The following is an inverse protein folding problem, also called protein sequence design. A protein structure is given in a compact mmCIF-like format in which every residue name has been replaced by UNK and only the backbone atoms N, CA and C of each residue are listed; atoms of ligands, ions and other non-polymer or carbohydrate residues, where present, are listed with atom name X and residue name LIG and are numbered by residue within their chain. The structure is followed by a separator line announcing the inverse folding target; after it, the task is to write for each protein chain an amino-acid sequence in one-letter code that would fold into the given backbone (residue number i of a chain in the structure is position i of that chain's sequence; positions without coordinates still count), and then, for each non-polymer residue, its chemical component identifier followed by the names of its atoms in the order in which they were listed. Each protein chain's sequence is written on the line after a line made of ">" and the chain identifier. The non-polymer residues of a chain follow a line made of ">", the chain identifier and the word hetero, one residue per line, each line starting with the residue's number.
data_IF_090407028813
#
_entry.id   IF_090407028813
#
_cell.length_a   1.000
_cell.length_b   1.000
_cell.length_c   1.000
_cell.angle_alpha   90.00
_cell.angle_beta   90.00
_cell.angle_gamma   90.00
#
_symmetry.space_group_name_H-M   'P 1'
#
loop_
_entity.id
_entity.type
_entity.pdbx_description
1 polymer ?
#
# COMPACT_ATOMS: atom_id res chain seq x y z
N UNK A 1 23.85 -44.51 41.28
CA UNK A 1 24.04 -43.45 40.49
C UNK A 1 23.86 -43.73 39.35
N UNK A 2 23.54 -45.17 38.43
CA UNK A 2 23.16 -45.48 37.41
C UNK A 2 21.22 -45.14 37.45
N UNK A 3 21.06 -45.19 38.08
CA UNK A 3 19.35 -44.61 37.93
C UNK A 3 19.16 -42.68 37.74
N UNK A 4 20.12 -42.52 38.54
CA UNK A 4 20.08 -41.04 38.24
C UNK A 4 20.65 -40.80 36.99
N UNK A 5 21.39 -41.38 36.67
CA UNK A 5 22.19 -41.29 35.43
C UNK A 5 21.04 -41.02 34.09
N UNK A 6 20.09 -41.80 34.29
CA UNK A 6 19.08 -42.25 33.08
C UNK A 6 18.14 -41.22 33.41
N UNK A 7 17.42 -40.89 34.60
CA UNK A 7 16.80 -39.51 34.74
C UNK A 7 17.26 -38.61 34.40
N UNK A 8 18.20 -38.02 34.57
CA UNK A 8 19.12 -36.91 33.63
C UNK A 8 19.13 -36.94 32.51
N UNK A 9 19.83 -37.90 31.71
CA UNK A 9 19.39 -38.07 30.32
C UNK A 9 18.19 -37.93 29.83
N UNK A 10 17.08 -38.21 30.22
CA UNK A 10 15.78 -38.41 30.27
C UNK A 10 15.03 -36.79 30.23
N UNK A 11 15.33 -36.02 31.02
CA UNK A 11 15.28 -34.70 31.67
C UNK A 11 16.05 -33.87 30.36
N UNK A 12 17.19 -34.14 30.02
CA UNK A 12 18.44 -33.13 29.05
C UNK A 12 17.47 -33.41 27.49
N UNK A 13 16.97 -34.45 27.48
CA UNK A 13 16.66 -34.84 26.16
C UNK A 13 15.12 -34.29 26.43
N UNK A 14 14.24 -34.32 27.36
CA UNK A 14 13.11 -33.29 27.07
C UNK A 14 13.52 -32.05 27.04
N UNK A 15 14.22 -31.11 27.76
CA UNK A 15 14.40 -29.79 28.05
C UNK A 15 15.04 -29.52 26.35
N UNK A 16 15.72 -30.54 25.73
CA UNK A 16 16.25 -30.30 24.01
C UNK A 16 15.32 -30.59 22.85
N UNK A 17 14.40 -31.49 23.33
CA UNK A 17 12.84 -31.55 22.45
C UNK A 17 11.58 -30.34 22.75
N UNK A 18 12.03 -29.65 23.84
CA UNK A 18 11.11 -28.60 24.41
C UNK A 18 11.97 -27.22 23.53
N UNK A 19 13.19 -27.03 23.37
CA UNK A 19 13.67 -25.82 22.76
C UNK A 19 14.00 -25.61 21.24
N UNK A 20 13.14 -27.11 20.60
CA UNK A 20 13.76 -27.37 19.31
C UNK A 20 12.04 -26.47 18.72
N UNK A 21 11.20 -26.34 19.26
CA UNK A 21 9.79 -25.98 18.83
C UNK A 21 9.86 -24.59 18.90
N UNK A 22 11.15 -23.72 19.40
CA UNK A 22 10.72 -22.44 18.52
C UNK A 22 11.70 -22.30 17.97
N UNK A 23 10.71 -22.45 16.38
CA UNK A 23 11.20 -21.66 15.48
C UNK A 23 11.15 -20.15 15.69
N UNK A 24 12.69 -19.90 15.36
CA UNK A 24 12.75 -18.32 15.43
C UNK A 24 11.74 -18.56 13.36
N UNK A 25 10.56 -17.87 13.74
CA UNK A 25 10.17 -17.15 12.52
C UNK A 25 11.14 -16.00 12.58
N UNK A 26 11.99 -16.88 11.12
CA UNK A 26 12.52 -15.86 10.78
C UNK A 26 11.52 -15.06 10.03
N UNK A 27 11.21 -14.00 9.87
CA UNK A 27 10.11 -12.91 9.50
C UNK A 27 10.80 -12.87 8.28
N UNK A 28 9.59 -13.28 7.19
CA UNK A 28 9.89 -12.73 6.12
C UNK A 28 10.94 -11.81 5.80
N UNK A 29 12.12 -11.62 5.30
CA UNK A 29 12.68 -10.42 4.93
C UNK A 29 11.61 -9.66 4.40
N UNK A 30 11.06 -8.28 4.93
CA UNK A 30 10.15 -7.67 4.66
C UNK A 30 10.47 -6.98 3.00
N UNK A 31 11.17 -7.42 1.91
CA UNK A 31 11.50 -7.42 0.75
C UNK A 31 10.27 -7.15 0.44
N UNK A 32 9.83 -6.30 -0.51
CA UNK A 32 8.89 -5.75 -1.17
C UNK A 32 9.20 -6.07 -2.86
N UNK A 33 8.68 -6.91 -3.29
CA UNK A 33 8.66 -7.57 -4.70
C UNK A 33 7.85 -7.07 -5.76
N UNK A 34 8.11 -6.17 -7.22
CA UNK A 34 7.48 -6.38 -7.77
C UNK A 34 6.82 -7.83 -8.84
N UNK A 35 5.57 -7.64 -9.21
CA UNK A 35 5.24 -8.85 -10.22
C UNK A 35 4.84 -8.19 -11.32
N UNK A 36 5.75 -8.99 -12.60
CA UNK A 36 5.74 -8.77 -14.05
C UNK A 36 4.77 -9.02 -15.06
N UNK A 37 3.63 -9.39 -14.48
CA UNK A 37 2.14 -9.94 -15.13
C UNK A 37 1.19 -9.19 -15.15
N UNK A 38 0.42 -9.30 -16.04
CA UNK A 38 -0.77 -8.05 -16.50
C UNK A 38 -1.72 -8.63 -15.12
N UNK A 39 -2.41 -8.24 -14.56
CA UNK A 39 -3.67 -8.40 -13.65
C UNK A 39 -4.70 -8.02 -14.02
N UNK A 40 -5.44 -9.14 -13.60
CA UNK A 40 -7.06 -8.99 -14.28
C UNK A 40 -7.09 -8.44 -15.68
N UNK A 41 -6.65 -9.30 -16.89
CA UNK A 41 -6.24 -8.45 -17.94
C UNK A 41 -5.96 -7.00 -18.15
N UNK A 42 -5.18 -6.56 -17.20
CA UNK A 42 -4.89 -5.13 -17.50
C UNK A 42 -3.81 -5.32 -17.82
N UNK A 43 -3.00 -4.18 -18.88
CA UNK A 43 -1.84 -3.74 -19.11
C UNK A 43 -2.12 -2.51 -18.66
N UNK A 44 -0.47 -2.42 -17.95
CA UNK A 44 -0.01 -1.00 -17.20
C UNK A 44 -0.73 -0.71 -15.43
N UNK A 45 -0.74 -2.14 -15.04
CA UNK A 45 -0.98 -2.21 -13.82
C UNK A 45 0.75 -2.67 -13.25
N UNK A 46 1.04 -2.13 -12.15
CA UNK A 46 2.10 -2.61 -11.50
C UNK A 46 1.75 -2.94 -10.00
N UNK A 47 2.02 -4.50 -9.90
CA UNK A 47 1.83 -5.44 -8.69
C UNK A 47 2.96 -5.22 -7.56
N UNK A 48 2.91 -5.39 -6.42
CA UNK A 48 3.75 -5.52 -5.07
C UNK A 48 3.32 -6.03 -4.53
N UNK A 49 4.15 -7.27 -3.78
CA UNK A 49 3.93 -8.18 -2.78
C UNK A 49 4.70 -7.62 -1.64
N UNK A 50 3.90 -7.03 -0.58
CA UNK A 50 4.09 -6.85 0.80
C UNK A 50 4.57 -7.53 1.80
N UNK A 51 4.65 -7.70 2.85
CA UNK A 51 4.86 -8.12 4.54
C UNK A 51 3.48 -8.75 4.49
N UNK A 52 3.44 -10.06 5.03
CA UNK A 52 2.40 -10.62 5.90
C UNK A 52 1.49 -11.28 4.80
N UNK A 53 1.74 -11.85 3.81
CA UNK A 53 1.11 -11.85 2.47
C UNK A 53 -0.03 -11.36 1.99
N UNK A 54 0.64 -9.25 2.24
CA UNK A 54 -0.36 -8.29 1.20
C UNK A 54 0.16 -7.72 0.42
N UNK A 55 -0.67 -7.58 -0.69
CA UNK A 55 -0.68 -6.97 -2.00
C UNK A 55 -0.59 -5.83 -2.06
N UNK A 56 -0.10 -5.17 -2.70
CA UNK A 56 -0.95 -3.76 -3.85
C UNK A 56 -0.67 -3.96 -5.20
N UNK A 57 -1.60 -2.96 -5.92
CA UNK A 57 -1.50 -2.95 -7.64
C UNK A 57 -1.60 -1.77 -7.46
N UNK A 58 -1.41 -1.11 -8.36
CA UNK A 58 -1.67 0.22 -9.62
C UNK A 58 -1.45 0.75 -10.37
N UNK A 59 -2.77 1.33 -10.58
CA UNK A 59 -2.79 1.44 -12.12
C UNK A 59 -1.80 2.70 -12.42
N UNK A 60 -0.84 2.46 -13.67
CA UNK A 60 0.23 2.95 -14.50
C UNK A 60 -0.26 4.03 -15.34
N UNK A 61 -1.46 3.39 -15.90
CA UNK A 61 -2.95 4.87 -17.02
C UNK A 61 -3.47 5.74 -16.61
N UNK A 62 -3.49 4.89 -15.24
CA UNK A 62 -4.99 6.10 -14.60
C UNK A 62 -4.41 6.78 -13.12
N UNK A 63 -2.76 6.41 -13.13
CA UNK A 63 -2.32 6.90 -11.67
C UNK A 63 -2.81 6.86 -10.78
N UNK A 64 -3.37 5.77 -10.10
CA UNK A 64 -3.69 5.46 -9.01
C UNK A 64 -3.78 4.07 -8.33
N UNK A 65 -4.41 3.91 -7.29
CA UNK A 65 -4.24 2.51 -6.36
C UNK A 65 -5.52 1.79 -7.19
N UNK A 66 -5.13 1.05 -7.54
CA UNK A 66 -5.99 -0.27 -7.77
C UNK A 66 -6.81 -0.95 -6.99
N UNK A 67 -5.96 -1.94 -6.45
CA UNK A 67 -6.20 -2.99 -5.63
C UNK A 67 -5.52 -3.24 -4.22
N UNK A 68 -5.83 -3.51 -3.38
CA UNK A 68 -5.15 -4.24 -1.75
C UNK A 68 -6.28 -5.29 -2.03
N UNK A 69 -5.24 -6.53 -1.16
CA UNK A 69 -5.81 -7.58 -0.78
C UNK A 69 -4.41 -8.34 -0.11
N UNK A 70 -5.27 -9.62 0.99
CA UNK A 70 -4.65 -10.48 1.57
C UNK A 70 -4.54 -11.61 0.69
N UNK A 71 -3.52 -12.63 0.94
CA UNK A 71 -3.55 -13.18 -0.01
C UNK A 71 -2.49 -14.22 -0.70
N UNK A 72 -2.68 -14.40 -2.15
CA UNK A 72 -1.93 -14.42 -2.92
C UNK A 72 -2.21 -14.34 -4.72
N UNK A 73 -1.58 -14.60 -5.54
CA UNK A 73 -2.13 -14.49 -6.96
C UNK A 73 -2.12 -15.83 -7.74
N UNK A 74 -3.02 -15.81 -8.50
CA UNK A 74 -3.29 -17.39 -9.71
C UNK A 74 -2.82 -16.77 -10.77
N UNK A 75 -1.90 -17.30 -11.68
CA UNK A 75 -2.04 -17.46 -12.73
C UNK A 75 -2.56 -18.82 -13.58
N UNK A 76 -3.14 -18.08 -14.92
CA UNK A 76 -3.47 -18.86 -15.78
C UNK A 76 -2.60 -18.22 -17.41
N UNK A 77 -2.89 -18.28 -18.18
CA UNK A 77 -2.26 -19.22 -19.80
C UNK A 77 -1.67 -17.50 -20.01
N UNK A 78 -2.33 -16.23 -19.73
CA UNK A 78 -2.00 -14.72 -20.21
C UNK A 78 -1.63 -13.92 -19.18
N UNK A 79 -2.52 -14.17 -17.78
CA UNK A 79 -2.78 -13.21 -17.10
C UNK A 79 -2.52 -13.40 -15.24
N UNK A 80 -2.57 -12.90 -14.29
CA UNK A 80 -2.73 -13.29 -12.85
C UNK A 80 -3.85 -12.78 -12.28
N UNK A 81 -4.85 -13.17 -11.52
CA UNK A 81 -5.70 -12.86 -10.71
C UNK A 81 -5.38 -12.95 -9.37
N UNK A 82 -6.28 -11.71 -8.55
CA UNK A 82 -5.92 -12.00 -6.97
C UNK A 82 -6.40 -12.47 -6.47
N UNK A 83 -5.98 -13.58 -5.66
CA UNK A 83 -6.97 -14.40 -4.84
C UNK A 83 -7.07 -14.10 -3.30
N UNK A 84 -7.58 -14.65 -2.48
CA UNK A 84 -7.92 -14.48 -1.17
C UNK A 84 -8.65 -13.21 -0.69
N UNK A 85 -8.34 -12.59 0.26
CA UNK A 85 -9.35 -11.44 0.63
C UNK A 85 -8.79 -9.84 0.19
N UNK A 86 -10.00 -9.64 -0.24
CA UNK A 86 -9.59 -8.34 -1.40
C UNK A 86 -10.17 -7.64 -0.11
N UNK A 87 -9.62 -6.24 0.02
CA UNK A 87 -10.02 -4.98 0.85
C UNK A 87 -9.96 -3.61 0.26
N UNK A 88 -9.83 -3.65 -1.09
CA UNK A 88 -9.91 -2.28 -1.84
C UNK A 88 -9.88 -2.65 -3.34
N UNK A 89 -11.10 -2.46 -4.54
CA UNK A 89 -10.84 -2.19 -5.73
C UNK A 89 -10.95 -1.52 -6.58
N UNK A 90 -10.37 -0.45 -7.38
CA UNK A 90 -10.54 0.61 -7.89
C UNK A 90 -10.56 0.34 -9.29
N UNK A 91 -12.02 0.35 -9.81
CA UNK A 91 -12.31 0.31 -11.32
C UNK A 91 -12.68 1.49 -12.03
N UNK A 92 -12.67 2.99 -10.85
CA UNK A 92 -12.59 3.90 -12.22
C UNK A 92 -11.47 4.34 -12.77
N UNK A 93 -11.88 4.86 -13.90
CA UNK A 93 -11.11 5.00 -15.00
C UNK A 93 -10.63 6.06 -14.76
N UNK A 94 -10.48 6.98 -13.87
CA UNK A 94 -9.77 8.02 -13.43
C UNK A 94 -8.48 8.14 -12.13
N UNK A 95 -7.79 8.95 -12.58
CA UNK A 95 -6.60 9.44 -11.09
C UNK A 95 -7.21 9.14 -9.93
N UNK A 96 -6.67 9.32 -8.66
CA UNK A 96 -6.93 9.28 -7.13
C UNK A 96 -6.42 11.13 -7.08
N UNK A 97 -5.65 10.93 -7.97
CA UNK A 97 -4.98 12.52 -7.39
C UNK A 97 -6.13 13.34 -8.06
N UNK A 98 -6.34 14.28 -7.25
CA UNK A 98 -7.27 15.19 -7.83
C UNK A 98 -6.51 16.80 -7.59
N UNK A 99 -6.90 17.94 -8.18
CA UNK A 99 -7.02 19.36 -7.28
C UNK A 99 -7.43 19.56 -6.93
N UNK A 100 -7.61 20.48 -6.21
CA UNK A 100 -8.71 21.24 -5.34
C UNK A 100 -8.10 22.48 -5.52
N UNK A 101 -9.34 23.34 -5.42
CA UNK A 101 -9.12 24.60 -6.15
C UNK A 101 -9.76 25.58 -4.84
N UNK A 102 -9.93 26.98 -4.57
CA UNK A 102 -10.07 27.65 -3.92
C UNK A 102 -11.62 27.54 -3.10
N UNK A 103 -12.66 27.27 -3.68
CA UNK A 103 -14.13 26.80 -3.55
C UNK A 103 -13.61 25.43 -2.78
N UNK A 104 -13.22 24.87 -2.69
CA UNK A 104 -13.00 23.45 -2.31
C UNK A 104 -13.40 22.74 -2.89
N UNK A 105 -13.75 22.94 -4.03
CA UNK A 105 -14.10 21.79 -5.10
C UNK A 105 -12.58 20.89 -6.00
N UNK A 106 -13.10 19.82 -6.26
CA UNK A 106 -11.96 18.93 -6.59
C UNK A 106 -11.87 19.05 -8.16
N UNK A 107 -11.36 18.37 -8.79
CA UNK A 107 -10.84 18.12 -10.32
C UNK A 107 -9.56 17.66 -10.37
N UNK A 108 -9.76 16.99 -12.00
CA UNK A 108 -8.68 15.93 -12.38
C UNK A 108 -7.68 16.61 -13.25
N UNK A 109 -6.51 17.03 -12.80
CA UNK A 109 -5.35 17.60 -13.46
C UNK A 109 -5.13 16.17 -14.63
N UNK A 110 -4.09 16.08 -15.32
CA UNK A 110 -3.43 14.99 -16.29
C UNK A 110 -2.57 14.89 -15.52
N UNK A 111 -2.64 13.58 -15.06
CA UNK A 111 -1.25 12.50 -14.24
C UNK A 111 -0.53 11.63 -15.22
N UNK A 112 0.76 11.82 -15.18
CA UNK A 112 1.56 10.94 -15.84
C UNK A 112 2.60 10.18 -14.91
N UNK A 113 2.84 8.74 -14.87
CA UNK A 113 2.84 8.10 -14.08
C UNK A 113 4.84 8.26 -15.03
N UNK A 114 5.35 8.23 -14.34
CA UNK A 114 7.55 8.60 -14.17
C UNK A 114 8.11 8.11 -14.08
N UNK A 115 7.62 6.32 -13.68
CA UNK A 115 8.37 5.13 -13.26
C UNK A 115 8.27 5.32 -11.43
N UNK A 116 9.01 4.75 -10.88
CA UNK A 116 9.31 3.90 -9.79
C UNK A 116 10.67 3.30 -9.47
N UNK A 117 10.79 3.40 -8.02
CA UNK A 117 11.67 2.68 -7.10
C UNK A 117 11.48 1.87 -6.09
N UNK A 118 12.53 1.02 -5.73
CA UNK A 118 11.92 0.16 -4.22
C UNK A 118 13.82 0.36 -4.00
N UNK A 119 13.45 0.86 -2.18
CA UNK A 119 14.47 0.95 -1.47
C UNK A 119 14.12 0.82 -0.14
N UNK A 120 14.45 -0.01 0.76
CA UNK A 120 14.30 -0.23 2.14
C UNK A 120 12.74 -0.16 2.53
N UNK A 121 12.38 -1.55 1.45
CA UNK A 121 10.74 -1.90 1.55
C UNK A 121 9.63 -0.67 1.45
N UNK A 122 9.92 0.02 1.29
CA UNK A 122 9.62 0.88 0.19
C UNK A 122 9.06 0.88 -0.88
N UNK A 123 8.14 0.98 -1.67
CA UNK A 123 7.70 1.53 -3.21
C UNK A 123 7.69 3.02 -3.18
N UNK A 124 8.19 3.98 -3.95
CA UNK A 124 8.23 5.19 -4.50
C UNK A 124 7.90 5.26 -5.78
N UNK A 125 6.83 5.73 -6.12
CA UNK A 125 6.37 6.03 -7.39
C UNK A 125 6.55 7.80 -7.64
N UNK A 126 6.45 7.66 -9.02
CA UNK A 126 6.55 9.58 -9.38
C UNK A 126 5.69 9.83 -10.58
N UNK A 127 4.96 10.80 -10.59
CA UNK A 127 4.30 11.86 -11.11
C UNK A 127 4.32 13.03 -11.79
N UNK A 128 3.96 13.15 -12.82
CA UNK A 128 4.22 14.79 -12.96
C UNK A 128 2.54 14.95 -13.15
N UNK A 129 2.35 16.06 -12.85
CA UNK A 129 0.85 16.41 -12.66
C UNK A 129 0.80 17.74 -12.85
N UNK A 130 0.42 17.87 -14.32
CA UNK A 130 -0.19 19.06 -15.52
C UNK A 130 -1.21 19.67 -15.25
N UNK A 131 -1.87 21.07 -14.76
CA UNK A 131 -2.72 21.76 -15.24
C UNK A 131 -3.05 23.08 -15.68
N UNK A 132 -3.83 22.74 -16.71
CA UNK A 132 -3.49 24.57 -17.79
C UNK A 132 -2.06 24.65 -18.39
N UNK A 133 -1.26 25.44 -17.72
CA UNK A 133 0.10 25.81 -17.59
C UNK A 133 1.24 25.60 -16.56
N UNK A 134 0.64 24.91 -15.63
CA UNK A 134 1.11 24.47 -14.46
C UNK A 134 1.83 23.25 -14.44
N UNK A 135 3.04 23.46 -14.31
CA UNK A 135 3.37 21.95 -13.82
C UNK A 135 4.29 21.61 -12.45
N UNK A 136 3.93 20.58 -11.85
CA UNK A 136 5.03 19.91 -10.58
C UNK A 136 5.20 18.58 -10.73
N UNK A 137 5.66 18.01 -10.06
CA UNK A 137 5.95 16.81 -9.83
C UNK A 137 5.73 15.99 -8.41
N UNK A 138 4.61 14.70 -8.08
CA UNK A 138 4.59 14.08 -7.01
C UNK A 138 5.40 13.49 -6.79
N UNK A 139 5.58 12.80 -5.63
CA UNK A 139 6.04 11.38 -5.10
C UNK A 139 5.47 10.87 -3.87
N UNK A 140 5.10 9.20 -4.22
CA UNK A 140 4.69 8.57 -3.17
C UNK A 140 5.40 8.05 -2.83
N UNK A 141 5.88 7.74 -1.89
CA UNK A 141 6.42 6.50 -0.75
C UNK A 141 5.23 5.42 0.01
N UNK A 142 4.82 4.72 -0.14
CA UNK A 142 4.16 3.29 -0.02
C UNK A 142 5.55 2.15 0.83
N UNK A 143 4.90 2.00 1.87
CA UNK A 143 5.02 1.08 3.19
C UNK A 143 4.04 0.65 3.47
N UNK A 144 3.77 -1.03 4.33
CA UNK A 144 2.82 -1.58 5.12
C UNK A 144 3.48 -2.22 6.01
N UNK A 145 2.67 -2.15 7.48
CA UNK A 145 2.88 -3.40 8.58
C UNK A 145 1.06 -3.88 9.06
N UNK A 146 1.46 -5.05 9.33
CA UNK A 146 0.37 -5.18 10.48
C UNK A 146 0.63 -4.27 11.91
N UNK A 147 -0.74 -4.08 12.28
CA UNK A 147 -0.71 -3.54 13.83
C UNK A 147 -1.99 -4.12 14.37
N UNK A 148 -2.00 -4.98 15.61
CA UNK A 148 -3.21 -5.55 15.87
C UNK A 148 -3.81 -6.21 15.11
N UNK A 149 -5.34 -6.18 14.98
CA UNK A 149 -6.57 -6.71 13.61
C UNK A 149 -6.22 -6.14 12.69
N UNK A 150 -5.31 -5.14 12.05
CA UNK A 150 -5.71 -4.06 11.08
C UNK A 150 -4.11 -4.45 10.21
N UNK A 151 -3.99 -4.41 8.97
CA UNK A 151 -2.76 -3.81 8.14
C UNK A 151 -3.31 -2.66 7.75
N UNK A 152 -2.14 -1.75 7.84
CA UNK A 152 -1.90 -0.24 7.95
C UNK A 152 -0.79 0.22 6.31
N UNK A 153 -1.44 0.47 5.27
CA UNK A 153 -0.79 0.58 4.01
C UNK A 153 -0.68 2.49 4.59
N UNK A 154 0.67 2.66 4.51
CA UNK A 154 1.37 4.00 4.61
C UNK A 154 1.61 4.49 3.32
N UNK A 155 0.85 5.60 2.80
CA UNK A 155 0.99 6.57 1.91
C UNK A 155 1.38 7.72 2.28
N UNK A 156 2.70 8.15 1.58
CA UNK A 156 3.17 9.30 2.45
C UNK A 156 3.76 10.34 0.68
N UNK A 157 3.32 11.36 0.53
CA UNK A 157 2.74 12.11 -0.27
C UNK A 157 4.50 13.10 -0.42
N UNK A 158 5.01 13.74 -1.43
CA UNK A 158 6.01 14.53 -1.38
C UNK A 158 5.79 15.65 -3.09
N UNK A 159 5.12 16.26 -2.69
CA UNK A 159 4.95 17.37 -3.78
C UNK A 159 5.97 18.70 -4.10
N UNK A 160 6.44 18.89 -5.37
CA UNK A 160 7.87 19.42 -5.70
C UNK A 160 7.46 20.39 -6.57
N UNK A 161 7.23 22.15 -6.78
CA UNK A 161 6.91 22.96 -7.09
C UNK A 161 5.00 23.23 -7.14
N UNK A 162 4.31 22.71 -6.41
CA UNK A 162 3.03 23.03 -6.19
C UNK A 162 3.03 24.86 -5.83
N UNK A 163 1.73 25.20 -7.02
CA UNK A 163 1.99 26.74 -7.07
C UNK A 163 1.47 27.49 -5.44
N UNK A 164 1.10 27.89 -5.35
CA UNK A 164 0.64 29.01 -4.31
C UNK A 164 -1.01 28.64 -4.54
N UNK A 165 -1.90 28.65 -3.38
CA UNK A 165 -3.05 27.92 -3.08
C UNK A 165 -3.31 26.81 -3.81
N UNK A 166 -2.90 26.23 -4.78
CA UNK A 166 -3.45 24.95 -4.59
C UNK A 166 -2.92 23.50 -3.54
N UNK A 167 -4.42 22.82 -3.52
CA UNK A 167 -4.50 21.53 -2.77
C UNK A 167 -4.27 20.19 -3.33
N UNK A 168 -3.70 19.39 -2.95
CA UNK A 168 -3.94 17.97 -4.01
C UNK A 168 -4.76 17.32 -3.02
N UNK A 169 -5.54 16.70 -3.51
CA UNK A 169 -6.46 15.26 -3.00
C UNK A 169 -6.07 13.98 -3.60
N UNK A 170 -6.10 13.29 -2.33
CA UNK A 170 -6.03 11.55 -2.99
C UNK A 170 -7.29 11.41 -2.71
N UNK A 171 -8.25 10.78 -3.98
CA UNK A 171 -9.81 10.60 -3.79
C UNK A 171 -9.75 9.04 -3.74
N UNK A 172 -10.62 8.40 -2.30
CA UNK A 172 -10.85 7.19 -2.30
C UNK A 172 -12.01 6.74 -2.28
N UNK A 173 -12.83 6.37 -3.31
CA UNK A 173 -14.22 6.29 -3.71
C UNK A 173 -14.99 4.99 -2.86
N UNK A 174 -15.69 5.91 -2.08
CA UNK A 174 -16.66 4.60 -1.17
C UNK A 174 -17.02 3.08 -1.76
N UNK A 175 -17.08 2.77 -3.22
CA UNK A 175 -17.89 2.25 -3.69
C UNK A 175 -16.52 0.91 -4.55
N UNK A 176 -15.24 1.73 -4.10
CA UNK A 176 -13.99 0.54 -3.96
C UNK A 176 -13.31 -0.09 -3.27
N UNK A 177 -14.37 0.37 -1.77
CA UNK A 177 -13.80 -0.09 -0.03
C UNK A 177 -14.72 -1.86 -0.23
N UNK A 178 -13.74 -2.87 0.00
CA UNK A 178 -14.47 -4.05 0.11
C UNK A 178 -14.95 -4.40 1.34
N UNK A 179 -13.79 -4.06 2.17
CA UNK A 179 -13.99 -4.53 3.13
C UNK A 179 -13.54 -3.21 4.12
N UNK A 180 -13.92 -3.13 5.88
CA UNK A 180 -14.03 -1.44 6.65
C UNK A 180 -11.97 -1.17 6.29
N UNK A 181 -12.49 -0.16 6.45
CA UNK A 181 -11.11 0.65 6.11
C UNK A 181 -11.19 1.88 7.41
N UNK A 182 -10.28 2.22 7.92
CA UNK A 182 -10.06 3.29 8.72
C UNK A 182 -8.93 3.94 7.91
N UNK A 183 -9.39 5.23 7.81
CA UNK A 183 -8.53 6.46 7.08
C UNK A 183 -7.67 7.67 8.00
N UNK A 184 -6.55 7.80 8.09
CA UNK A 184 -5.93 8.57 9.35
C UNK A 184 -4.94 9.32 8.24
N UNK A 185 -4.67 10.81 9.03
CA UNK A 185 -3.91 11.81 8.44
C UNK A 185 -2.64 12.34 9.55
N UNK A 186 -1.75 12.24 8.72
CA UNK A 186 -0.53 13.30 9.49
C UNK A 186 -0.32 14.37 8.46
N UNK A 187 -0.03 15.59 9.39
CA UNK A 187 0.04 16.80 8.43
C UNK A 187 -1.18 16.48 7.08
N UNK A 188 -1.78 16.26 7.62
CA UNK A 188 -3.12 16.29 6.26
C UNK A 188 -4.81 16.36 7.17
N UNK A 189 -5.89 16.32 6.25
CA UNK A 189 -7.35 16.53 6.39
C UNK A 189 -7.97 15.03 5.84
N UNK A 190 -8.89 14.35 6.37
CA UNK A 190 -9.69 13.37 6.02
C UNK A 190 -10.82 14.19 5.66
N UNK A 191 -11.29 14.48 4.78
CA UNK A 191 -12.56 15.12 4.30
C UNK A 191 -13.54 14.48 4.81
N UNK A 192 -14.63 15.01 5.80
CA UNK A 192 -16.33 14.31 5.71
C UNK A 192 -16.80 13.68 4.55
N UNK A 193 -17.11 12.58 4.61
CA UNK A 193 -17.77 11.62 3.58
C UNK A 193 -15.56 10.93 2.87
N UNK A 194 -16.10 9.42 2.55
CA UNK A 194 -14.56 8.83 2.81
C UNK A 194 -14.71 8.96 0.81
N UNK A 195 -14.27 9.90 0.41
CA UNK A 195 -13.85 10.29 -0.66
C UNK A 195 -12.83 11.31 -1.02
N UNK A 196 -12.01 12.14 0.01
CA UNK A 196 -11.15 12.75 -0.24
C UNK A 196 -10.65 13.00 1.15
N UNK A 197 -9.12 12.59 0.94
CA UNK A 197 -7.63 12.99 1.35
C UNK A 197 -6.90 14.19 1.06
N UNK A 198 -6.57 14.90 2.06
CA UNK A 198 -6.49 16.40 1.84
C UNK A 198 -4.67 16.36 1.40
N UNK A 199 -4.05 17.00 1.09
CA UNK A 199 -2.61 17.01 1.75
C UNK A 199 -2.67 18.36 1.47
N UNK A 200 -1.42 19.09 2.55
CA UNK A 200 -1.00 20.68 2.84
C UNK A 200 -0.90 21.26 1.79
N UNK A 201 -1.20 22.48 1.57
CA UNK A 201 -0.83 23.00 0.62
C UNK A 201 0.83 23.66 0.20
N UNK A 202 2.03 22.72 0.95
CA UNK A 202 3.39 22.77 0.89
C UNK A 202 3.60 21.60 2.26
N UNK A 203 4.72 20.70 1.37
CA UNK A 203 5.60 19.90 2.51
C UNK A 203 5.06 18.33 2.10
N UNK A 204 5.29 17.26 3.16
CA UNK A 204 5.09 16.41 3.34
C UNK A 204 3.64 15.90 4.15
N UNK A 205 3.17 14.59 3.70
CA UNK A 205 2.20 14.28 4.29
C UNK A 205 2.07 12.61 4.27
N UNK A 206 1.48 12.55 5.17
CA UNK A 206 1.53 11.01 5.45
C UNK A 206 -0.37 10.36 6.01
N UNK A 207 -0.54 9.69 5.36
CA UNK A 207 -1.64 9.38 4.87
C UNK A 207 -1.99 7.93 5.62
N UNK A 208 -2.87 6.93 6.30
CA UNK A 208 -3.02 5.52 6.82
C UNK A 208 -4.23 5.15 6.34
N UNK A 209 -4.08 4.10 5.51
CA UNK A 209 -5.12 3.24 5.53
C UNK A 209 -5.27 1.78 6.01
N UNK A 210 -6.29 1.90 7.55
CA UNK A 210 -5.83 1.06 7.62
C UNK A 210 -7.03 -0.42 7.77
N UNK A 211 -6.81 -1.56 7.17
CA UNK A 211 -7.89 -2.73 6.90
C UNK A 211 -7.88 -3.49 7.53
N UNK A 212 -9.10 -3.82 8.10
CA UNK A 212 -9.09 -4.81 9.35
C UNK A 212 -9.74 -5.95 8.64
N UNK A 213 -9.97 -6.76 9.34
CA UNK A 213 -11.09 -8.36 8.90
C UNK A 213 -12.31 -8.09 8.97
#
# INVERSE_FOLDING_TARGET
>A
MRQLFKLLALFLFALAVLTVCSKSQLKPNNDIRIVKYPLDNSNGILTFALADGFYIAFDTVQCGLYKVWRGGLAANDSTITAVGDLYYENYLLNSDIKLIDTSGQGYSPVVKFKGFKLSDNTIKLFYQVTDEDIEFTLEESIDGESEKSAYNLHRNYISNNLPDNTRIGIYIPNSSIRKPLTIDAIKGEVASGIDKLLLPQKGKSKFILSFSE
#
